data_IF_262984987819
#
_entry.id   IF_262984987819
#
_cell.length_a   1.000
_cell.length_b   1.000
_cell.length_c   1.000
_cell.angle_alpha   90.00
_cell.angle_beta   90.00
_cell.angle_gamma   90.00
#
_symmetry.space_group_name_H-M   'P 1'
#
loop_
_entity.id
_entity.type
_entity.pdbx_description
1 polymer ?
#
# COMPACT_ATOMS: atom_id res chain seq x y z
N UNK A 1 12.11 -3.75 -8.39
CA UNK A 1 12.20 -3.76 -7.01
C UNK A 1 11.57 -3.39 -5.73
N UNK A 2 10.38 -4.44 -5.29
CA UNK A 2 9.67 -4.11 -4.35
C UNK A 2 10.02 -3.39 -3.14
N UNK A 3 10.04 -2.18 -2.65
CA UNK A 3 10.50 -2.07 -1.32
C UNK A 3 9.71 -1.11 -0.26
N UNK A 4 9.21 -1.46 0.68
CA UNK A 4 8.31 -1.07 1.90
C UNK A 4 9.12 -0.19 2.77
N UNK A 5 9.06 1.10 2.98
CA UNK A 5 9.55 1.74 4.02
C UNK A 5 8.62 2.03 4.79
N UNK A 6 9.41 2.46 6.19
CA UNK A 6 9.02 2.85 7.43
C UNK A 6 9.15 3.60 8.32
N UNK A 7 8.51 4.67 8.61
CA UNK A 7 8.62 5.85 9.42
C UNK A 7 7.92 6.21 10.12
N UNK A 8 8.19 6.63 11.77
CA UNK A 8 7.76 7.38 12.83
C UNK A 8 6.96 8.48 12.57
N UNK A 9 5.83 8.90 12.87
CA UNK A 9 5.59 10.26 12.65
C UNK A 9 5.32 10.62 14.14
N UNK A 10 6.08 11.86 14.37
CA UNK A 10 5.68 12.64 15.52
C UNK A 10 4.45 13.73 15.23
N UNK A 11 3.38 13.83 15.61
CA UNK A 11 2.62 14.52 15.49
C UNK A 11 2.48 15.56 16.64
N UNK A 12 1.81 17.43 16.86
CA UNK A 12 1.79 18.02 17.13
C UNK A 12 0.96 17.37 18.96
N UNK A 13 1.42 17.65 19.45
CA UNK A 13 0.73 18.12 21.00
C UNK A 13 -0.96 18.22 20.57
N UNK A 14 -1.67 16.80 20.87
CA UNK A 14 -2.94 16.66 21.11
C UNK A 14 -3.55 16.56 19.25
N UNK A 15 -2.80 15.92 18.59
CA UNK A 15 -3.16 15.66 17.20
C UNK A 15 -2.88 14.32 17.07
N UNK A 16 -4.32 14.15 16.24
CA UNK A 16 -4.06 12.60 16.11
C UNK A 16 -4.01 11.86 14.60
N UNK A 17 -3.93 10.87 14.54
CA UNK A 17 -3.20 10.00 13.18
C UNK A 17 -4.49 9.13 12.61
N UNK A 18 -5.66 9.69 12.00
CA UNK A 18 -6.61 9.11 11.89
C UNK A 18 -6.26 8.44 10.60
N UNK A 19 -6.72 7.29 9.64
CA UNK A 19 -5.98 6.44 8.62
C UNK A 19 -6.72 7.81 7.55
N UNK A 20 -7.15 8.62 7.74
CA UNK A 20 -7.78 9.61 6.48
C UNK A 20 -6.57 10.69 6.27
N UNK A 21 -5.72 10.66 7.02
CA UNK A 21 -4.42 11.54 6.98
C UNK A 21 -3.78 10.85 5.98
N UNK A 22 -3.48 9.39 5.48
CA UNK A 22 -3.03 8.95 4.52
C UNK A 22 -3.38 9.84 3.34
N UNK A 23 -4.18 10.29 3.07
CA UNK A 23 -4.68 11.42 1.63
C UNK A 23 -3.64 12.81 1.67
N UNK A 24 -3.58 13.07 2.84
CA UNK A 24 -2.84 14.49 3.53
C UNK A 24 -1.48 14.03 2.70
N UNK A 25 -0.58 13.23 3.82
CA UNK A 25 0.75 12.41 3.30
C UNK A 25 0.80 12.08 1.89
N UNK A 26 -0.52 12.04 0.85
CA UNK A 26 0.40 11.51 -0.26
C UNK A 26 0.08 13.05 -0.90
N UNK A 27 -0.23 13.74 -0.56
CA UNK A 27 -0.16 15.11 -1.23
C UNK A 27 1.37 15.87 -0.62
N UNK A 28 1.49 15.76 0.40
CA UNK A 28 3.05 16.28 1.16
C UNK A 28 3.93 15.48 0.42
N UNK A 29 3.84 13.93 0.29
CA UNK A 29 5.13 13.48 -0.33
C UNK A 29 5.09 13.59 -1.66
N UNK A 30 3.86 13.95 -2.62
CA UNK A 30 4.45 14.38 -3.81
C UNK A 30 5.09 15.80 -3.86
N UNK A 31 4.71 16.39 -2.58
CA UNK A 31 5.47 17.68 -3.11
C UNK A 31 6.97 17.94 -2.74
N UNK A 32 7.62 16.76 -2.28
CA UNK A 32 8.96 16.25 -2.04
C UNK A 32 9.66 15.83 -3.26
N UNK A 33 8.99 14.88 -4.25
CA UNK A 33 9.31 14.43 -5.37
C UNK A 33 9.85 14.99 -6.54
N UNK A 34 10.92 14.74 -7.34
CA UNK A 34 11.15 15.09 -8.21
C UNK A 34 9.90 15.80 -9.13
N UNK A 35 9.94 16.78 -9.73
CA UNK A 35 8.87 17.66 -10.50
C UNK A 35 8.34 16.96 -11.77
N UNK A 36 9.36 15.99 -12.31
CA UNK A 36 9.35 15.56 -13.34
C UNK A 36 8.01 13.81 -12.85
N UNK A 37 8.70 13.33 -11.61
CA UNK A 37 8.11 12.37 -11.15
C UNK A 37 6.84 12.84 -11.15
N UNK A 38 6.56 13.88 -10.06
CA UNK A 38 4.89 14.67 -9.52
C UNK A 38 4.00 14.25 -10.79
N UNK A 39 4.51 15.00 -12.03
CA UNK A 39 3.74 14.88 -13.00
C UNK A 39 3.50 13.76 -13.46
N UNK A 40 4.58 13.05 -13.71
CA UNK A 40 3.98 11.05 -14.24
C UNK A 40 3.37 10.81 -13.00
N UNK A 41 3.34 10.82 -11.84
CA UNK A 41 2.31 9.92 -11.00
C UNK A 41 1.00 10.45 -11.01
N UNK A 42 0.78 11.84 -11.84
CA UNK A 42 -0.54 12.43 -11.57
C UNK A 42 -1.34 11.57 -13.14
N UNK A 43 -0.22 11.18 -13.83
CA UNK A 43 -1.02 10.71 -15.36
C UNK A 43 -1.30 9.46 -15.26
N UNK A 44 -0.78 8.75 -14.18
CA UNK A 44 -1.17 7.26 -14.20
C UNK A 44 -2.43 6.59 -13.23
N UNK A 45 -3.18 5.89 -13.83
CA UNK A 45 -4.18 5.85 -12.74
C UNK A 45 -4.07 4.81 -12.08
N UNK A 46 -2.66 3.79 -12.06
CA UNK A 46 -2.49 2.72 -11.24
C UNK A 46 -0.76 3.45 -10.99
N UNK A 47 -0.68 3.93 -9.56
CA UNK A 47 0.76 4.23 -9.27
C UNK A 47 1.82 3.11 -8.68
N UNK A 48 2.54 3.36 -9.17
CA UNK A 48 3.48 2.05 -8.57
C UNK A 48 3.88 2.74 -6.99
N UNK A 49 3.30 2.95 -6.06
CA UNK A 49 3.34 2.94 -4.73
C UNK A 49 2.10 3.13 -4.00
N UNK A 50 2.14 2.72 -3.21
CA UNK A 50 0.86 3.03 -1.58
C UNK A 50 1.64 3.48 -0.86
N UNK A 51 0.95 3.94 -0.15
CA UNK A 51 0.63 4.34 1.82
C UNK A 51 -0.32 4.40 2.67
N UNK A 52 0.23 4.19 3.86
CA UNK A 52 -0.77 4.09 4.87
C UNK A 52 0.21 4.96 6.17
N UNK A 53 -1.14 5.56 7.09
CA UNK A 53 -0.58 5.93 8.25
C UNK A 53 -1.44 5.16 8.92
N UNK A 54 -0.91 4.84 10.52
CA UNK A 54 -1.93 3.89 11.24
C UNK A 54 -1.16 4.23 12.81
N UNK A 55 -2.07 4.07 14.13
CA UNK A 55 -1.21 4.27 14.98
C UNK A 55 -0.75 2.39 15.45
N UNK A 56 0.67 2.68 15.58
CA UNK A 56 0.92 0.79 16.33
C UNK A 56 1.04 1.00 17.53
N UNK A 57 0.26 0.26 18.07
CA UNK A 57 -0.13 -0.11 19.86
C UNK A 57 0.63 -0.92 20.62
N UNK A 58 1.70 -1.72 20.10
CA UNK A 58 3.11 -2.24 20.71
C UNK A 58 4.08 -1.23 20.49
N UNK A 59 4.10 -0.16 19.80
CA UNK A 59 5.50 0.77 19.31
C UNK A 59 4.84 2.02 20.42
N UNK A 60 3.48 2.25 20.69
CA UNK A 60 3.10 3.47 20.73
C UNK A 60 3.14 4.70 20.15
N UNK A 61 3.66 4.24 18.55
CA UNK A 61 3.74 5.48 17.88
C UNK A 61 2.64 5.51 16.81
N UNK A 62 2.57 6.54 15.48
CA UNK A 62 2.14 6.83 14.47
C UNK A 62 3.29 6.54 13.56
N UNK A 63 2.61 5.11 12.71
CA UNK A 63 4.00 4.66 11.56
C UNK A 63 3.20 5.16 10.38
N UNK A 64 4.04 5.66 9.71
CA UNK A 64 3.89 5.77 8.04
C UNK A 64 4.89 4.49 7.74
N UNK A 65 3.91 4.29 6.39
CA UNK A 65 4.44 2.92 5.64
C UNK A 65 4.44 3.69 4.42
N UNK A 66 5.43 3.13 3.18
CA UNK A 66 5.22 3.58 2.46
C UNK A 66 5.50 2.53 1.20
N UNK A 67 5.18 1.80 0.46
CA UNK A 67 5.29 0.06 -0.33
C UNK A 67 5.52 1.07 -2.54
N UNK A 68 6.86 0.45 -2.81
CA UNK A 68 6.68 0.99 -3.59
C UNK A 68 6.68 -0.35 -4.81
N UNK A 69 6.58 -0.25 -6.10
CA UNK A 69 6.27 -1.30 -6.84
C UNK A 69 6.90 -1.72 -7.90
N UNK A 70 7.67 -0.33 -8.83
CA UNK A 70 8.89 -0.76 -9.34
C UNK A 70 10.46 -0.17 -8.65
N UNK A 71 11.48 -0.46 -10.05
CA UNK A 71 12.46 -0.03 -8.75
C UNK A 71 12.47 1.47 -8.76
N UNK A 72 12.06 2.20 -10.02
CA UNK A 72 12.52 3.56 -10.22
C UNK A 72 11.47 4.09 -8.87
N UNK A 73 10.56 3.66 -8.65
CA UNK A 73 9.99 4.40 -7.40
C UNK A 73 10.29 3.97 -6.44
N UNK A 74 10.93 3.13 -6.25
CA UNK A 74 11.71 2.78 -5.17
C UNK A 74 12.52 3.42 -4.87
N UNK A 75 13.85 3.79 -5.65
CA UNK A 75 14.81 4.46 -5.44
C UNK A 75 14.81 6.23 -5.83
N UNK A 76 13.71 6.49 -6.12
CA UNK A 76 13.47 7.93 -6.04
C UNK A 76 12.88 8.34 -4.29
N UNK A 77 11.65 7.61 -4.28
CA UNK A 77 11.11 8.08 -3.31
C UNK A 77 11.96 7.40 -2.05
N UNK A 78 13.12 6.53 -2.31
CA UNK A 78 13.66 6.01 -1.14
C UNK A 78 15.12 7.46 -0.99
N UNK A 79 15.25 7.87 -1.88
CA UNK A 79 15.82 8.82 -2.03
C UNK A 79 15.36 9.93 -1.60
N UNK A 80 14.29 10.81 -1.53
CA UNK A 80 13.50 11.68 -0.78
C UNK A 80 13.50 11.37 1.09
N UNK A 81 13.13 9.86 1.07
CA UNK A 81 12.59 9.32 2.81
C UNK A 81 14.11 9.46 3.08
N UNK A 82 15.39 9.55 2.62
CA UNK A 82 16.73 9.50 3.38
C UNK A 82 17.25 11.11 4.24
N UNK A 83 16.44 12.01 3.36
CA UNK A 83 16.58 13.89 3.98
C UNK A 83 15.24 14.07 4.57
N UNK A 84 14.24 13.33 4.55
CA UNK A 84 12.98 13.81 5.17
C UNK A 84 13.36 13.87 6.95
N UNK A 85 13.15 14.70 7.22
CA UNK A 85 13.53 15.34 8.93
C UNK A 85 11.88 15.62 9.25
N UNK A 86 11.20 16.55 7.96
CA UNK A 86 9.86 17.41 8.51
C UNK A 86 8.77 17.10 7.80
N UNK A 87 7.68 16.93 6.99
CA UNK A 87 6.62 17.10 6.67
C UNK A 87 5.49 18.36 6.71
N UNK A 88 5.26 19.09 5.86
CA UNK A 88 4.17 20.19 6.22
C UNK A 88 3.04 19.58 5.68
N UNK A 89 1.68 19.42 6.67
CA UNK A 89 0.56 19.08 6.17
C UNK A 89 -0.35 20.57 5.71
N UNK A 90 -0.32 20.91 4.72
CA UNK A 90 -0.94 22.32 4.28
C UNK A 90 -2.78 22.47 4.80
N UNK A 91 -2.97 21.19 4.96
CA UNK A 91 -4.50 20.98 4.79
C UNK A 91 -5.03 21.06 6.41
N UNK A 92 -3.46 20.72 7.15
CA UNK A 92 -3.60 20.74 8.61
C UNK A 92 -3.10 22.15 9.18
N UNK A 93 -1.94 23.07 8.72
CA UNK A 93 -1.68 23.81 9.30
C UNK A 93 -0.45 23.68 10.22
N UNK A 94 0.11 22.47 10.17
CA UNK A 94 0.97 22.10 11.14
C UNK A 94 2.41 21.32 10.10
N UNK A 95 3.45 21.14 11.24
CA UNK A 95 4.17 20.06 10.22
C UNK A 95 4.41 18.93 11.39
N UNK A 96 4.84 17.66 10.86
CA UNK A 96 5.40 16.70 11.64
C UNK A 96 6.44 16.39 11.72
N UNK A 97 6.96 15.72 12.53
CA UNK A 97 8.84 15.26 12.44
C UNK A 97 8.33 13.94 11.72
N UNK A 98 9.43 13.53 10.91
CA UNK A 98 9.27 11.96 10.23
C UNK A 98 10.99 11.93 10.89
N UNK A 99 10.97 10.57 11.81
CA UNK A 99 11.70 9.86 12.49
C UNK A 99 11.72 8.23 12.14
N UNK A 100 13.19 7.73 12.49
CA UNK A 100 13.38 6.10 12.19
C UNK A 100 13.28 5.89 10.98
N UNK A 101 13.49 6.15 9.63
CA UNK A 101 13.18 5.92 8.32
C UNK A 101 13.76 5.14 7.86
N UNK A 102 13.17 3.71 7.39
CA UNK A 102 13.85 2.38 7.45
C UNK A 102 13.53 1.38 5.99
N UNK A 103 14.02 1.16 5.32
CA UNK A 103 13.72 0.26 4.38
C UNK A 103 13.21 -1.18 4.85
N UNK A 104 12.39 -1.57 5.35
CA UNK A 104 11.89 -2.70 6.13
C UNK A 104 12.04 -3.87 4.96
N UNK A 105 11.49 -3.55 4.31
CA UNK A 105 11.11 -5.38 2.85
C UNK A 105 12.23 -4.37 1.94
N UNK A 106 12.86 -5.56 1.56
CA UNK A 106 12.89 -5.39 -0.09
C UNK A 106 13.07 -6.57 -0.72
N UNK A 107 12.73 -6.83 -2.28
CA UNK A 107 12.80 -7.82 -2.49
C UNK A 107 11.80 -7.80 -4.16
N UNK A 108 12.31 -8.51 -5.34
CA UNK A 108 11.96 -8.42 -6.35
C UNK A 108 10.57 -9.63 -6.69
N UNK A 109 9.86 -9.30 -7.84
CA UNK A 109 9.08 -10.67 -8.41
C UNK A 109 9.39 -11.72 -8.68
N UNK A 110 10.80 -11.93 -8.98
CA UNK A 110 10.98 -12.80 -9.53
C UNK A 110 11.52 -14.09 -7.87
N UNK A 111 11.79 -12.90 -6.94
CA UNK A 111 11.94 -13.68 -5.24
C UNK A 111 10.24 -14.14 -5.22
N UNK A 112 9.65 -13.58 -5.40
CA UNK A 112 7.77 -13.74 -4.66
C UNK A 112 7.68 -15.21 -5.76
N UNK A 113 8.00 -14.99 -6.93
CA UNK A 113 7.38 -15.82 -8.12
C UNK A 113 8.14 -17.63 -7.41
N UNK A 114 9.56 -17.58 -7.32
CA UNK A 114 10.36 -18.63 -6.64
C UNK A 114 10.05 -19.21 -5.28
N UNK A 115 9.59 -18.29 -4.82
CA UNK A 115 9.24 -18.94 -3.02
C UNK A 115 7.92 -19.13 -3.17
N UNK A 116 6.99 -18.56 -3.89
CA UNK A 116 5.54 -19.18 -3.85
C UNK A 116 5.08 -19.83 -5.05
N UNK A 117 5.52 -19.87 -6.74
CA UNK A 117 4.73 -20.50 -7.42
C UNK A 117 5.76 -21.92 -7.82
N UNK A 118 7.19 -22.32 -7.51
CA UNK A 118 7.27 -23.29 -7.63
C UNK A 118 7.52 -23.96 -6.03
N UNK A 119 6.79 -23.67 -4.71
CA UNK A 119 7.03 -24.38 -3.60
C UNK A 119 6.05 -26.06 -3.69
N UNK A 120 6.60 -26.85 -3.30
CA UNK A 120 6.50 -28.38 -3.39
C UNK A 120 5.15 -28.65 -2.89
N UNK A 121 4.70 -27.49 -1.56
CA UNK A 121 4.03 -27.73 -1.08
C UNK A 121 2.60 -26.13 -1.24
N UNK A 122 1.44 -26.24 -2.00
CA UNK A 122 0.51 -25.22 -1.55
C UNK A 122 0.48 -24.43 -0.48
N UNK A 123 0.17 -23.40 0.25
CA UNK A 123 -0.24 -22.92 1.43
C UNK A 123 -1.34 -23.33 1.48
N UNK A 124 -1.34 -23.70 3.36
CA UNK A 124 -3.02 -24.35 3.63
C UNK A 124 -4.46 -23.34 3.75
N UNK A 125 -3.53 -21.91 2.98
CA UNK A 125 -4.51 -20.78 3.25
C UNK A 125 -3.50 -19.72 3.55
N UNK A 126 -4.81 -18.29 3.96
CA UNK A 126 -4.14 -17.09 3.99
C UNK A 126 -4.55 -16.29 5.17
N UNK A 127 -4.39 -15.09 6.06
CA UNK A 127 -5.05 -14.30 6.70
C UNK A 127 -4.83 -13.08 6.03
N UNK A 128 -5.67 -11.94 5.88
CA UNK A 128 -5.76 -11.10 5.45
C UNK A 128 -6.18 -9.87 6.70
N UNK A 129 -5.19 -9.14 6.98
CA UNK A 129 -5.57 -8.23 7.89
C UNK A 129 -5.32 -6.49 7.28
N UNK A 130 -6.86 -5.72 7.36
CA UNK A 130 -6.94 -4.61 6.49
C UNK A 130 -6.84 -3.52 7.21
N UNK A 131 -5.44 -3.33 7.37
CA UNK A 131 -5.02 -2.24 8.55
C UNK A 131 -5.41 -0.64 8.74
N UNK A 132 -5.71 0.17 7.30
CA UNK A 132 -6.81 1.17 7.27
C UNK A 132 -7.93 0.93 6.24
N UNK A 133 -9.28 1.49 6.42
CA UNK A 133 -10.41 1.36 5.61
C UNK A 133 -10.22 1.56 4.32
N UNK A 134 -10.59 0.08 3.78
CA UNK A 134 -10.57 -0.60 2.43
C UNK A 134 -11.86 -1.19 1.98
N UNK A 135 -11.93 -0.80 0.51
CA UNK A 135 -13.04 -0.98 -0.13
C UNK A 135 -12.53 -0.99 -1.44
N UNK A 136 -13.87 -1.80 -2.40
CA UNK A 136 -13.17 -1.78 -4.14
C UNK A 136 -14.38 -1.47 -4.82
N UNK A 137 -14.24 -1.07 -5.86
CA UNK A 137 -14.95 0.06 -6.84
C UNK A 137 -15.49 -0.86 -7.95
N UNK A 138 -17.04 -1.43 -7.52
CA UNK A 138 -17.49 -1.93 -9.33
C UNK A 138 -19.16 -1.22 -9.59
N UNK A 139 -18.94 -1.31 -10.50
CA UNK A 139 -20.42 -0.47 -11.29
C UNK A 139 -20.65 0.83 -11.09
N UNK A 140 -19.07 1.18 -10.35
CA UNK A 140 -19.52 3.00 -9.87
C UNK A 140 -20.13 2.99 -8.35
N UNK A 141 -19.76 2.21 -7.66
CA UNK A 141 -20.25 2.13 -6.53
C UNK A 141 -19.67 1.54 -5.98
N UNK A 142 -18.95 1.97 -4.11
CA UNK A 142 -18.19 1.56 -3.67
C UNK A 142 -18.74 -0.11 -2.81
N UNK A 143 -18.03 -1.19 -3.13
CA UNK A 143 -18.39 -2.37 -2.06
C UNK A 143 -17.53 -2.07 -0.97
N UNK A 144 -18.43 -2.70 0.30
CA UNK A 144 -17.99 -2.74 1.87
C UNK A 144 -17.40 -3.94 2.15
N UNK A 145 -18.04 -5.28 1.28
CA UNK A 145 -17.76 -6.51 2.03
C UNK A 145 -15.92 -6.58 1.08
N UNK A 146 -15.27 -7.10 1.61
CA UNK A 146 -14.09 -7.60 0.84
C UNK A 146 -14.34 -8.93 0.44
N UNK A 147 -14.87 -8.97 -0.94
CA UNK A 147 -15.10 -10.22 -1.53
C UNK A 147 -14.05 -10.80 -2.24
N UNK A 148 -13.53 -12.25 -2.39
CA UNK A 148 -12.86 -12.76 -2.80
C UNK A 148 -12.73 -12.37 -4.06
N UNK A 149 -13.17 -12.76 -5.21
CA UNK A 149 -12.77 -11.81 -6.34
C UNK A 149 -12.45 -10.75 -6.51
N UNK A 150 -12.67 -10.15 -5.89
CA UNK A 150 -12.56 -8.47 -5.66
C UNK A 150 -11.07 -8.19 -5.45
N UNK A 151 -10.76 -9.08 -4.59
CA UNK A 151 -9.23 -8.96 -3.42
C UNK A 151 -8.07 -9.27 -4.79
N UNK A 152 -8.73 -11.05 -5.56
CA UNK A 152 -7.83 -11.66 -6.36
C UNK A 152 -7.66 -10.54 -7.68
N UNK A 153 -8.73 -10.47 -8.09
CA UNK A 153 -8.73 -9.08 -9.54
C UNK A 153 -7.77 -8.14 -9.19
N UNK A 154 -8.07 -7.12 -7.89
CA UNK A 154 -7.08 -5.99 -7.33
C UNK A 154 -5.41 -6.70 -7.25
N UNK A 155 -5.71 -7.53 -6.65
CA UNK A 155 -3.92 -7.82 -7.08
C UNK A 155 -3.29 -8.59 -8.23
N UNK A 156 -3.98 -9.60 -9.21
CA UNK A 156 -3.86 -9.58 -10.20
C UNK A 156 -3.07 -8.07 -10.80
N UNK A 157 -4.54 -7.55 -11.09
CA UNK A 157 -4.23 -6.44 -12.07
C UNK A 157 -2.74 -5.41 -11.94
N UNK A 158 -2.37 -5.60 -10.04
CA UNK A 158 -1.46 -5.14 -9.76
C UNK A 158 -0.15 -5.43 -9.83
N UNK A 159 -0.11 -7.06 -9.72
CA UNK A 159 0.96 -8.17 -9.98
C UNK A 159 1.25 -7.99 -11.53
N UNK A 160 -0.08 -7.75 -12.69
CA UNK A 160 0.73 -7.52 -13.87
C UNK A 160 1.24 -6.33 -14.38
N UNK A 161 0.36 -4.98 -13.96
CA UNK A 161 1.11 -3.90 -14.21
C UNK A 161 2.47 -3.33 -13.74
N UNK A 162 3.17 -4.33 -13.07
CA UNK A 162 4.09 -3.63 -12.62
C UNK A 162 5.44 -5.37 -12.64
N UNK A 163 4.93 -6.41 -12.76
CA UNK A 163 5.92 -7.71 -13.33
C UNK A 163 5.63 -7.63 -14.40
N UNK A 164 5.90 -6.89 -15.80
CA UNK A 164 6.22 -7.73 -17.03
C UNK A 164 6.84 -9.42 -17.73
N UNK A 165 7.30 -9.29 -16.58
CA UNK A 165 8.28 -10.81 -16.90
C UNK A 165 7.93 -11.96 -16.71
N UNK A 166 6.67 -11.93 -15.83
CA UNK A 166 6.45 -12.83 -15.09
C UNK A 166 4.50 -12.76 -14.70
N UNK A 167 3.72 -12.58 -15.95
CA UNK A 167 2.55 -12.22 -16.17
C UNK A 167 1.64 -13.60 -15.77
N UNK A 168 0.68 -13.42 -14.87
CA UNK A 168 -0.58 -13.98 -14.37
C UNK A 168 -1.99 -13.67 -14.97
N UNK A 169 -1.73 -14.32 -16.11
CA UNK A 169 -2.93 -14.16 -17.20
C UNK A 169 -3.56 -15.25 -17.61
N UNK A 170 -5.07 -15.34 -17.30
CA UNK A 170 -6.00 -16.35 -17.58
C UNK A 170 -7.74 -16.16 -18.07
N UNK A 171 -8.12 -16.38 -19.00
CA UNK A 171 -9.66 -15.56 -18.88
C UNK A 171 -9.82 -16.11 -17.47
N UNK A 172 -11.15 -14.75 -17.00
CA UNK A 172 -11.54 -15.22 -15.59
C UNK A 172 -11.04 -15.55 -14.20
N UNK A 173 -9.94 -15.84 -14.58
CA UNK A 173 -8.93 -16.19 -13.66
C UNK A 173 -9.40 -15.48 -12.04
N UNK A 174 -9.67 -14.58 -11.87
CA UNK A 174 -10.05 -14.06 -10.55
C UNK A 174 -10.77 -14.93 -9.80
N UNK A 175 -11.94 -15.41 -10.96
CA UNK A 175 -13.40 -15.73 -11.14
C UNK A 175 -12.78 -17.03 -10.23
N UNK A 176 -12.41 -17.56 -11.10
CA UNK A 176 -11.94 -18.78 -11.25
C UNK A 176 -11.00 -19.40 -9.98
N UNK A 177 -10.10 -18.74 -9.54
CA UNK A 177 -9.45 -18.51 -8.10
C UNK A 177 -10.87 -18.89 -7.11
N UNK A 178 -11.53 -17.34 -7.01
CA UNK A 178 -12.49 -17.33 -5.86
C UNK A 178 -13.20 -17.91 -5.65
N UNK A 179 -13.68 -19.09 -6.68
CA UNK A 179 -14.41 -20.09 -6.54
C UNK A 179 -13.99 -21.09 -5.95
N UNK A 180 -12.82 -21.55 -5.74
CA UNK A 180 -12.62 -22.11 -4.93
C UNK A 180 -11.27 -21.58 -3.68
N UNK A 181 -11.87 -20.26 -3.21
CA UNK A 181 -11.54 -20.11 -2.05
C UNK A 181 -12.61 -19.68 -0.88
N UNK A 182 -12.22 -21.00 0.33
CA UNK A 182 -13.30 -21.05 1.27
C UNK A 182 -13.05 -19.68 2.68
N UNK A 183 -13.42 -18.61 2.56
CA UNK A 183 -13.88 -18.33 3.86
C UNK A 183 -14.40 -18.70 5.20
N UNK A 184 -13.26 -19.08 5.80
CA UNK A 184 -13.26 -19.95 7.09
C UNK A 184 -13.62 -18.74 8.55
N UNK A 185 -13.51 -17.71 8.64
CA UNK A 185 -13.80 -17.26 9.80
C UNK A 185 -13.02 -15.28 9.33
N UNK A 186 -13.84 -14.52 9.92
CA UNK A 186 -13.88 -13.37 9.69
C UNK A 186 -13.83 -12.23 10.77
N UNK A 187 -13.48 -11.24 11.14
CA UNK A 187 -13.57 -9.99 12.45
C UNK A 187 -13.49 -8.90 11.67
N UNK A 188 -14.84 -8.46 10.72
CA UNK A 188 -14.57 -7.33 10.14
C UNK A 188 -15.50 -6.30 10.64
N UNK A 189 -15.32 -4.96 10.46
CA UNK A 189 -16.14 -3.97 10.88
C UNK A 189 -16.05 -2.67 9.74
N UNK A 190 -17.45 -2.24 9.91
CA UNK A 190 -17.50 -0.98 8.89
C UNK A 190 -16.68 0.33 9.51
N UNK A 191 -15.64 1.06 8.48
CA UNK A 191 -15.36 2.45 8.75
C UNK A 191 -15.69 3.29 7.55
N UNK A 192 -15.95 4.78 8.15
CA UNK A 192 -16.53 5.93 7.03
C UNK A 192 -14.49 5.99 6.50
N UNK A 193 -14.68 6.55 5.11
CA UNK A 193 -13.37 7.29 4.84
C UNK A 193 -13.70 8.61 4.77
N UNK A 194 -13.30 9.44 5.51
CA UNK A 194 -12.90 10.90 5.64
C UNK A 194 -11.88 11.60 5.22
#
# INVERSE_FOLDING_TARGET
MLRRFEAELRLPDGARAPSSMGSILHGALIEQLPEDYADYLHTENLRPYSQSVRWDRERERVIWRIGTLDRTAGEIIGAVLQSLEHIHLRQKGYTVDVQNIQCVEARSYQDIADEYFRAEIAPRGAEIHFLTPTSFKQGGAYILLPESVLILQSLLLRWNAFCPDIRIEEDNLAQELAAHIHLTRYALRSAAYS
#
